data_IF_366177382017
#
_entry.id   IF_366177382017
#
_cell.length_a   1.000
_cell.length_b   1.000
_cell.length_c   1.000
_cell.angle_alpha   90.00
_cell.angle_beta   90.00
_cell.angle_gamma   90.00
#
_symmetry.space_group_name_H-M   'P 1'
#
loop_
_entity.id
_entity.type
_entity.pdbx_description
1 polymer ?
#
# COMPACT_ATOMS: atom_id res chain seq x y z
N UNK A 1 23.33 -10.31 -46.82
CA UNK A 1 22.73 -9.57 -45.19
C UNK A 1 23.06 -11.04 -44.14
N UNK A 2 22.94 -12.17 -44.15
CA UNK A 2 23.71 -13.24 -43.09
C UNK A 2 24.78 -12.64 -42.60
N UNK A 3 26.07 -12.86 -43.16
CA UNK A 3 27.27 -12.41 -42.60
C UNK A 3 27.02 -11.06 -41.33
N UNK A 4 26.57 -9.99 -42.17
CA UNK A 4 26.60 -8.70 -41.46
C UNK A 4 25.37 -8.99 -39.65
N UNK A 5 24.67 -9.52 -40.01
CA UNK A 5 23.60 -10.09 -39.17
C UNK A 5 24.26 -10.52 -38.25
N UNK A 6 25.30 -11.90 -38.44
CA UNK A 6 25.76 -12.89 -37.39
C UNK A 6 27.17 -11.99 -36.97
N UNK A 7 27.50 -10.71 -37.41
CA UNK A 7 28.44 -10.38 -36.59
C UNK A 7 28.40 -9.31 -36.14
N UNK A 8 26.75 -8.87 -35.98
CA UNK A 8 26.20 -7.91 -34.96
C UNK A 8 25.62 -8.45 -33.71
N UNK A 9 25.44 -9.67 -33.97
CA UNK A 9 24.57 -10.62 -32.98
C UNK A 9 25.92 -11.10 -32.09
N UNK A 10 26.91 -11.34 -32.92
CA UNK A 10 28.22 -11.95 -31.63
C UNK A 10 29.01 -10.65 -31.23
N UNK A 11 28.97 -9.39 -31.28
CA UNK A 11 29.29 -8.16 -30.58
C UNK A 11 28.20 -7.97 -29.16
N UNK A 12 26.82 -8.04 -29.78
CA UNK A 12 26.54 -7.86 -28.33
C UNK A 12 26.35 -9.00 -27.44
N UNK A 13 26.53 -10.17 -27.73
CA UNK A 13 26.31 -11.21 -26.70
C UNK A 13 27.95 -10.83 -26.08
N UNK A 14 29.26 -10.24 -26.79
CA UNK A 14 30.44 -10.19 -26.20
C UNK A 14 29.96 -9.12 -25.22
N UNK A 15 29.84 -7.96 -25.60
CA UNK A 15 29.39 -6.87 -24.54
C UNK A 15 28.96 -7.42 -23.27
N UNK A 16 27.76 -8.30 -23.45
CA UNK A 16 26.78 -8.71 -22.22
C UNK A 16 28.45 -9.59 -21.25
N UNK A 17 29.03 -10.60 -22.45
CA UNK A 17 30.28 -11.35 -21.54
C UNK A 17 31.23 -10.73 -20.75
N UNK A 18 31.25 -9.52 -21.51
CA UNK A 18 32.43 -8.59 -20.50
C UNK A 18 31.99 -7.69 -19.32
N UNK A 19 30.79 -7.15 -19.46
CA UNK A 19 30.05 -6.88 -18.82
C UNK A 19 29.78 -7.92 -17.46
N UNK A 20 29.18 -8.94 -17.84
CA UNK A 20 29.14 -10.18 -16.86
C UNK A 20 30.38 -10.07 -16.14
N UNK A 21 31.22 -10.37 -16.74
CA UNK A 21 32.56 -10.93 -16.05
C UNK A 21 33.14 -9.77 -15.36
N UNK A 22 32.94 -8.21 -16.02
CA UNK A 22 33.70 -6.97 -14.92
C UNK A 22 32.77 -7.25 -13.32
N UNK A 23 31.44 -7.25 -13.78
CA UNK A 23 30.38 -7.55 -12.79
C UNK A 23 30.68 -7.90 -11.49
N UNK A 24 31.22 -9.82 -12.20
CA UNK A 24 32.05 -10.96 -11.42
C UNK A 24 33.24 -10.18 -10.39
N UNK A 25 34.12 -10.19 -11.00
CA UNK A 25 35.67 -9.37 -10.55
C UNK A 25 35.05 -8.33 -9.62
N UNK A 26 34.37 -7.49 -9.77
CA UNK A 26 33.81 -6.64 -8.83
C UNK A 26 33.14 -6.99 -7.45
N UNK A 27 32.43 -7.83 -7.91
CA UNK A 27 32.17 -8.68 -6.68
C UNK A 27 32.56 -9.31 -6.01
N UNK A 28 33.62 -10.10 -6.49
CA UNK A 28 34.58 -10.88 -6.18
C UNK A 28 35.67 -10.50 -5.08
N UNK A 29 36.28 -9.20 -5.93
CA UNK A 29 37.35 -8.16 -5.15
C UNK A 29 36.61 -7.79 -4.21
N UNK A 30 34.95 -6.91 -3.83
CA UNK A 30 34.31 -6.65 -2.76
C UNK A 30 33.87 -7.61 -1.62
N UNK A 31 34.46 -9.23 -1.62
CA UNK A 31 34.35 -10.22 -0.67
C UNK A 31 32.27 -10.30 -0.33
N UNK A 32 31.84 -10.27 -1.81
CA UNK A 32 30.04 -10.14 -1.60
C UNK A 32 29.77 -11.68 -0.94
N UNK A 33 28.90 -11.77 0.07
CA UNK A 33 28.33 -13.11 0.08
C UNK A 33 27.51 -13.46 -1.04
N UNK A 34 27.54 -14.47 -1.17
CA UNK A 34 26.61 -15.42 -2.37
C UNK A 34 25.24 -15.37 -2.53
N UNK A 35 24.73 -14.82 -1.82
CA UNK A 35 23.27 -14.59 -2.11
C UNK A 35 22.81 -13.73 -2.20
N UNK A 36 23.91 -12.78 -2.27
CA UNK A 36 24.11 -10.93 -2.67
C UNK A 36 24.22 -11.25 -4.19
N UNK A 37 25.91 -11.84 -4.73
CA UNK A 37 26.35 -12.15 -5.70
C UNK A 37 24.92 -12.81 -6.84
N UNK A 38 24.72 -14.04 -6.33
CA UNK A 38 23.18 -14.37 -7.23
C UNK A 38 22.25 -13.53 -7.30
N UNK A 39 21.86 -12.79 -6.34
CA UNK A 39 20.77 -11.66 -6.66
C UNK A 39 21.17 -10.56 -7.56
N UNK A 40 22.33 -9.76 -7.62
CA UNK A 40 22.97 -8.83 -8.82
C UNK A 40 22.88 -9.59 -9.97
N UNK A 41 23.35 -10.70 -9.94
CA UNK A 41 23.52 -11.56 -11.35
C UNK A 41 22.00 -11.64 -11.83
N UNK A 42 21.09 -12.41 -10.99
CA UNK A 42 19.55 -12.37 -11.67
C UNK A 42 18.63 -10.76 -11.91
N UNK A 43 19.54 -9.63 -11.46
CA UNK A 43 19.09 -8.89 -11.76
C UNK A 43 19.69 -7.85 -13.10
N UNK A 44 21.17 -8.09 -13.17
CA UNK A 44 21.95 -7.98 -14.82
C UNK A 44 21.06 -8.79 -15.83
N UNK A 45 21.12 -10.09 -15.33
CA UNK A 45 19.91 -11.10 -16.60
C UNK A 45 18.96 -10.39 -16.69
N UNK A 46 18.07 -10.08 -15.76
CA UNK A 46 16.68 -9.66 -16.39
C UNK A 46 16.47 -8.00 -16.76
N UNK A 47 17.56 -7.28 -16.79
CA UNK A 47 17.84 -5.94 -17.43
C UNK A 47 18.35 -6.19 -18.37
N UNK A 48 18.98 -7.39 -18.73
CA UNK A 48 19.67 -7.39 -20.41
C UNK A 48 18.63 -7.75 -21.15
N UNK A 49 17.42 -8.95 -20.45
CA UNK A 49 16.72 -9.80 -21.31
C UNK A 49 15.64 -8.50 -21.54
N UNK A 50 14.90 -7.54 -20.88
CA UNK A 50 13.91 -6.42 -20.79
C UNK A 50 14.79 -5.89 -21.59
N UNK A 51 15.79 -4.85 -21.71
CA UNK A 51 16.53 -3.81 -22.29
C UNK A 51 17.57 -4.24 -23.69
N UNK A 52 17.34 -5.41 -23.93
CA UNK A 52 18.32 -6.03 -24.49
C UNK A 52 19.60 -4.84 -24.86
N UNK A 53 20.07 -4.92 -23.82
CA UNK A 53 21.28 -3.96 -23.77
C UNK A 53 21.49 -2.64 -23.77
N UNK A 54 20.26 -1.65 -24.11
CA UNK A 54 20.17 -0.63 -24.47
C UNK A 54 20.32 -0.15 -23.15
N UNK A 55 20.97 1.23 -23.30
CA UNK A 55 20.98 1.96 -22.18
C UNK A 55 20.11 3.12 -22.46
N UNK A 56 18.84 2.75 -21.85
CA UNK A 56 17.71 4.01 -22.03
C UNK A 56 17.65 5.14 -21.85
N UNK A 57 18.49 5.48 -20.09
CA UNK A 57 19.12 6.68 -20.00
C UNK A 57 19.92 7.49 -21.23
N UNK A 58 20.88 6.97 -21.45
CA UNK A 58 22.27 7.20 -22.35
C UNK A 58 21.27 7.73 -24.03
N UNK A 59 20.42 6.64 -24.71
CA UNK A 59 20.05 7.02 -25.77
C UNK A 59 18.97 8.06 -25.57
N UNK A 60 18.08 8.52 -24.09
CA UNK A 60 17.24 9.74 -24.57
C UNK A 60 18.24 10.69 -24.24
N UNK A 61 19.37 10.80 -23.84
CA UNK A 61 20.33 11.85 -23.41
C UNK A 61 20.77 12.74 -24.76
N UNK A 62 21.04 11.64 -25.54
CA UNK A 62 21.63 11.58 -27.42
C UNK A 62 20.29 12.43 -28.12
N UNK A 63 19.02 12.33 -27.79
CA UNK A 63 17.99 12.79 -28.71
C UNK A 63 17.92 14.56 -28.13
N UNK A 64 17.67 15.15 -29.30
CA UNK A 64 16.77 16.58 -28.53
C UNK A 64 15.57 16.21 -27.67
N UNK A 65 15.76 17.34 -27.29
CA UNK A 65 14.90 18.14 -26.04
C UNK A 65 13.39 18.00 -26.40
N UNK A 66 12.96 17.82 -27.00
CA UNK A 66 11.69 17.77 -27.63
C UNK A 66 11.51 16.24 -28.01
N UNK A 67 12.05 15.85 -28.45
CA UNK A 67 11.62 14.15 -28.67
C UNK A 67 11.78 13.25 -27.06
N UNK A 68 12.70 13.68 -27.01
CA UNK A 68 13.21 12.81 -25.27
C UNK A 68 11.64 13.29 -24.22
N UNK A 69 11.11 14.29 -24.31
CA UNK A 69 9.85 14.89 -23.91
C UNK A 69 8.61 14.12 -24.30
N UNK A 70 8.60 14.08 -25.61
CA UNK A 70 7.67 13.02 -25.86
C UNK A 70 7.72 11.72 -26.05
N UNK A 71 8.72 11.08 -25.80
CA UNK A 71 8.77 10.02 -25.54
C UNK A 71 8.45 9.40 -23.85
N UNK A 72 9.56 10.47 -22.78
CA UNK A 72 8.85 10.37 -22.03
C UNK A 72 7.42 10.42 -21.52
N UNK A 73 6.90 11.41 -21.90
CA UNK A 73 5.65 11.64 -21.61
C UNK A 73 4.58 10.59 -22.18
N UNK A 74 4.87 10.02 -23.85
CA UNK A 74 3.86 8.85 -23.66
C UNK A 74 4.21 7.67 -22.87
N UNK A 75 5.45 7.58 -22.58
CA UNK A 75 5.39 6.29 -21.77
C UNK A 75 4.87 6.22 -20.11
N UNK A 76 4.99 7.39 -19.78
CA UNK A 76 4.91 7.69 -18.52
C UNK A 76 3.11 8.75 -17.88
N UNK A 77 2.72 9.53 -18.73
CA UNK A 77 1.40 10.25 -18.67
C UNK A 77 0.14 9.13 -18.18
N UNK A 78 0.45 8.10 -18.78
CA UNK A 78 -1.10 6.96 -18.67
C UNK A 78 -0.83 6.44 -17.75
N UNK A 79 0.44 6.66 -16.84
CA UNK A 79 0.68 6.14 -15.43
C UNK A 79 0.62 7.26 -14.58
N UNK A 80 1.24 8.27 -14.50
CA UNK A 80 0.66 9.47 -13.40
C UNK A 80 -0.94 9.88 -13.43
N UNK A 81 -1.82 9.95 -14.74
CA UNK A 81 -3.24 10.04 -14.50
C UNK A 81 -4.14 8.56 -13.56
N UNK A 82 -3.30 7.56 -13.34
CA UNK A 82 -3.86 6.82 -12.52
C UNK A 82 -3.95 7.07 -10.70
N UNK A 83 -2.95 8.09 -10.82
CA UNK A 83 -2.90 9.03 -9.48
C UNK A 83 -4.30 9.71 -9.42
N UNK A 84 -5.32 9.78 -8.73
CA UNK A 84 -6.18 10.91 -8.95
C UNK A 84 -6.21 12.23 -8.47
N UNK A 85 -4.92 12.73 -7.70
CA UNK A 85 -4.67 14.03 -7.29
C UNK A 85 -3.84 14.39 -8.60
N UNK A 86 -3.49 13.80 -9.44
CA UNK A 86 -2.77 14.17 -10.89
C UNK A 86 -3.90 14.38 -11.99
N UNK A 87 -4.89 14.17 -11.67
CA UNK A 87 -6.00 14.56 -12.63
C UNK A 87 -6.59 15.67 -13.66
N UNK A 88 -6.27 16.63 -12.31
CA UNK A 88 -6.88 17.83 -12.39
C UNK A 88 -5.30 19.10 -12.54
N UNK A 89 -4.24 18.53 -12.57
CA UNK A 89 -3.14 19.13 -12.84
C UNK A 89 -2.87 19.83 -14.47
N UNK A 90 -2.62 20.90 -14.37
CA UNK A 90 -2.18 21.46 -15.52
C UNK A 90 -1.12 20.46 -16.26
N UNK A 91 -1.03 20.51 -18.16
CA UNK A 91 -0.28 19.86 -18.34
C UNK A 91 1.05 19.81 -18.14
N UNK A 92 1.32 21.36 -18.09
CA UNK A 92 2.44 21.41 -17.98
C UNK A 92 3.16 20.74 -16.88
N UNK A 93 2.90 20.91 -15.81
CA UNK A 93 3.53 20.12 -14.50
C UNK A 93 3.42 18.65 -14.64
N UNK A 94 2.08 17.92 -15.54
CA UNK A 94 1.88 16.28 -16.11
C UNK A 94 3.32 16.59 -16.39
N UNK A 95 3.67 17.59 -17.65
CA UNK A 95 4.77 17.12 -18.31
C UNK A 95 6.02 17.31 -17.21
N UNK A 96 6.16 18.29 -16.33
CA UNK A 96 7.48 18.09 -15.73
C UNK A 96 7.73 17.52 -15.03
N UNK A 97 6.27 16.58 -14.52
CA UNK A 97 6.89 15.18 -13.90
C UNK A 97 7.26 13.63 -14.61
N UNK A 98 6.60 14.34 -15.79
CA UNK A 98 7.66 12.95 -16.46
C UNK A 98 8.64 13.24 -16.95
N UNK A 99 9.15 14.25 -16.98
CA UNK A 99 10.35 14.60 -17.77
C UNK A 99 11.21 13.82 -16.51
N UNK A 100 10.61 14.14 -15.23
CA UNK A 100 11.54 13.49 -13.78
C UNK A 100 11.60 11.69 -13.47
N UNK A 101 9.85 11.39 -14.06
CA UNK A 101 10.32 9.93 -13.61
C UNK A 101 11.66 9.11 -14.42
N UNK A 102 11.96 7.86 -13.75
CA UNK A 102 13.30 7.60 -14.02
C UNK A 102 12.77 5.82 -14.27
N UNK A 103 12.91 5.35 -15.51
CA UNK A 103 12.49 3.66 -15.46
C UNK A 103 13.61 2.49 -13.90
N UNK A 104 12.81 2.03 -13.91
CA UNK A 104 13.84 1.10 -12.40
C UNK A 104 13.12 -0.44 -12.21
N UNK A 105 14.09 -1.08 -12.51
CA UNK A 105 13.90 -2.86 -12.48
C UNK A 105 13.89 -3.24 -11.21
N UNK A 106 13.23 -4.11 -10.97
CA UNK A 106 12.99 -5.28 -9.80
C UNK A 106 12.94 -6.40 -10.30
N UNK A 107 13.72 -7.40 -9.48
CA UNK A 107 13.41 -8.88 -9.14
C UNK A 107 12.61 -9.18 -8.91
N UNK A 108 12.36 -10.52 -8.90
CA UNK A 108 11.18 -11.72 -7.65
C UNK A 108 11.93 -11.25 -6.15
N UNK A 109 11.35 -11.07 -4.97
CA UNK A 109 11.54 -11.09 -3.83
C UNK A 109 12.65 -10.15 -3.64
N UNK A 110 12.38 -9.02 -3.99
CA UNK A 110 12.77 -7.55 -3.82
C UNK A 110 12.27 -6.88 -2.73
N UNK A 111 12.56 -6.39 -2.09
CA UNK A 111 12.03 -5.53 -0.99
C UNK A 111 12.50 -4.31 -1.21
N UNK A 112 11.36 -3.30 -2.03
CA UNK A 112 11.38 -2.11 -2.41
C UNK A 112 11.17 -0.79 -0.90
N UNK A 113 10.40 -1.20 -0.19
CA UNK A 113 10.36 -0.35 0.87
C UNK A 113 9.89 -1.19 1.89
N UNK A 114 10.36 -0.80 3.57
CA UNK A 114 9.99 -1.50 4.59
C UNK A 114 8.75 -0.47 5.45
N UNK A 115 7.94 -1.09 6.17
CA UNK A 115 7.15 -0.08 7.28
C UNK A 115 8.28 0.02 7.97
N UNK A 116 7.74 1.45 8.21
CA UNK A 116 8.69 2.18 8.99
C UNK A 116 9.49 3.14 8.82
N UNK A 117 10.61 2.62 7.26
CA UNK A 117 11.62 3.25 6.62
C UNK A 117 10.90 4.44 6.03
N UNK A 118 12.11 5.62 5.51
CA UNK A 118 11.91 6.72 4.97
C UNK A 118 11.35 6.44 3.64
N UNK A 119 10.28 7.17 3.34
CA UNK A 119 9.45 7.23 1.83
C UNK A 119 10.64 8.34 1.13
N UNK A 120 11.21 7.62 0.15
CA UNK A 120 12.18 8.82 -0.66
C UNK A 120 11.83 8.88 -1.93
N UNK A 121 10.60 7.87 -2.18
CA UNK A 121 10.59 7.94 -4.12
C UNK A 121 8.87 7.65 -4.16
N UNK A 122 8.37 7.73 -4.81
CA UNK A 122 7.25 7.54 -5.28
C UNK A 122 7.51 6.20 -6.69
N UNK A 123 6.65 5.05 -7.06
CA UNK A 123 6.77 3.84 -7.25
C UNK A 123 5.62 3.78 -8.39
N UNK A 124 5.76 4.00 -9.22
CA UNK A 124 4.52 3.52 -10.83
C UNK A 124 4.45 2.04 -10.81
N UNK A 125 3.98 1.37 -11.34
CA UNK A 125 3.54 0.28 -11.50
C UNK A 125 3.28 -0.07 -13.26
N UNK A 126 4.39 -0.20 -13.57
CA UNK A 126 4.23 -0.40 -15.42
C UNK A 126 3.61 -1.71 -15.73
N UNK A 127 4.53 -2.91 -15.14
CA UNK A 127 4.10 -4.21 -15.06
C UNK A 127 4.79 -4.74 -13.94
N UNK A 128 3.97 -6.53 -13.94
CA UNK A 128 4.72 -7.21 -12.60
C UNK A 128 3.06 -7.28 -11.57
N UNK A 129 3.81 -7.64 -10.62
CA UNK A 129 3.12 -8.02 -9.13
C UNK A 129 3.97 -7.58 -7.83
N UNK A 130 3.44 -6.90 -7.58
CA UNK A 130 4.09 -6.54 -5.65
C UNK A 130 2.85 -6.87 -5.22
N UNK A 131 3.59 -6.83 -3.94
CA UNK A 131 2.83 -7.39 -2.19
C UNK A 131 3.23 -6.07 -1.54
N UNK A 132 1.82 -5.37 -0.87
CA UNK A 132 1.92 -4.56 0.25
C UNK A 132 1.14 -4.81 0.88
N UNK A 133 2.02 -4.68 1.90
CA UNK A 133 1.51 -5.55 3.75
C UNK A 133 1.97 -4.21 4.83
N UNK A 134 1.02 -4.49 5.65
CA UNK A 134 0.97 -3.51 6.82
C UNK A 134 0.63 -4.08 8.28
N UNK A 135 1.65 -4.29 9.43
CA UNK A 135 1.82 -4.90 10.41
C UNK A 135 1.21 -3.58 11.45
N UNK A 136 1.06 -2.69 10.99
CA UNK A 136 0.28 -1.46 11.68
C UNK A 136 1.62 -1.07 13.00
N UNK A 137 2.79 -0.63 12.72
CA UNK A 137 3.74 -0.78 13.77
C UNK A 137 4.10 -2.15 14.66
N UNK A 138 3.41 -3.30 13.87
CA UNK A 138 3.96 -4.13 14.90
C UNK A 138 2.57 -4.90 16.03
N UNK A 139 1.86 -4.33 15.85
CA UNK A 139 0.24 -5.18 16.48
C UNK A 139 -0.07 -6.02 16.36
N UNK A 140 -0.16 -7.15 17.23
CA UNK A 140 -0.35 -8.73 17.23
C UNK A 140 -1.56 -8.51 16.95
N UNK A 141 -1.75 -9.32 15.75
CA UNK A 141 -3.37 -9.76 14.88
C UNK A 141 -3.53 -8.96 14.24
N UNK A 142 -3.09 -8.26 14.04
CA UNK A 142 -3.14 -6.88 12.73
C UNK A 142 -2.45 -7.27 11.49
N UNK A 143 -2.56 -7.73 10.52
CA UNK A 143 -2.30 -8.28 9.20
C UNK A 143 -3.01 -7.56 8.07
N UNK A 144 -2.54 -6.74 7.20
CA UNK A 144 -3.59 -6.25 5.60
C UNK A 144 -2.50 -6.38 4.70
N UNK A 145 -2.66 -7.50 3.46
CA UNK A 145 -2.29 -7.49 2.79
C UNK A 145 -3.06 -6.81 1.57
N UNK A 146 -2.35 -6.04 -0.04
CA UNK A 146 -3.02 -6.30 -0.89
C UNK A 146 -1.82 -6.49 -2.05
N UNK A 147 -2.25 -6.73 -3.05
CA UNK A 147 -1.42 -6.94 -4.18
C UNK A 147 -1.58 -5.48 -5.31
N UNK A 148 -0.22 -4.97 -5.70
CA UNK A 148 -0.17 -4.20 -6.35
C UNK A 148 -0.37 -4.51 -7.95
N UNK A 149 -0.51 -3.97 -9.36
CA UNK A 149 -0.19 -4.73 -10.41
C UNK A 149 -0.13 -3.18 -11.37
N UNK A 150 0.17 -3.56 -12.61
CA UNK A 150 0.09 -2.74 -13.73
C UNK A 150 -0.98 -1.46 -13.44
N UNK A 151 -0.31 -0.62 -13.48
CA UNK A 151 -1.18 1.10 -12.99
C UNK A 151 -1.61 1.64 -11.64
N UNK A 152 -1.05 1.06 -10.60
CA UNK A 152 -1.33 0.91 -9.41
C UNK A 152 0.62 1.32 -8.75
N UNK A 153 -0.06 1.95 -8.02
CA UNK A 153 1.63 3.06 -7.53
C UNK A 153 1.18 3.16 -5.83
N UNK A 154 2.79 3.25 -5.58
CA UNK A 154 3.07 2.81 -3.70
C UNK A 154 4.05 4.10 -3.18
N UNK A 155 3.99 4.72 -2.54
CA UNK A 155 4.81 5.49 -1.80
C UNK A 155 3.86 7.28 -1.53
N UNK A 156 2.70 7.10 -1.73
CA UNK A 156 1.52 7.63 -1.31
C UNK A 156 1.86 8.90 -0.38
N UNK A 157 2.28 8.20 0.20
CA UNK A 157 2.86 9.27 1.36
C UNK A 157 3.35 10.98 1.35
N UNK A 158 4.33 10.29 0.37
CA UNK A 158 5.08 11.87 -0.44
C UNK A 158 4.41 12.66 -0.81
N UNK A 159 2.92 12.49 -1.30
CA UNK A 159 1.96 13.31 -1.64
C UNK A 159 1.47 14.29 -0.87
N UNK A 160 1.22 13.77 0.52
CA UNK A 160 0.45 14.87 1.62
C UNK A 160 2.27 15.71 2.18
N UNK A 161 3.40 14.95 2.27
CA UNK A 161 4.62 15.71 2.49
C UNK A 161 5.26 16.84 1.36
N UNK A 162 4.68 16.04 0.45
CA UNK A 162 5.00 17.38 -0.88
C UNK A 162 4.31 18.82 -0.87
N UNK A 163 2.95 18.59 -0.43
CA UNK A 163 2.20 19.74 -0.55
C UNK A 163 1.89 20.26 0.98
N UNK A 164 2.60 19.81 1.77
CA UNK A 164 2.29 20.52 3.21
C UNK A 164 3.52 21.70 3.09
N UNK A 165 2.88 22.89 2.99
CA UNK A 165 4.18 23.81 3.11
C UNK A 165 5.14 24.00 4.37
N UNK A 166 4.56 23.28 5.96
CA UNK A 166 5.25 23.07 7.34
C UNK A 166 6.17 22.15 7.10
N UNK A 167 6.16 20.92 6.18
CA UNK A 167 6.85 19.79 6.37
C UNK A 167 8.39 20.54 6.15
N UNK A 168 8.67 19.66 7.62
CA UNK A 168 10.29 19.87 7.61
C UNK A 168 11.09 18.88 6.26
N UNK A 169 12.48 19.27 6.04
CA UNK A 169 13.06 18.57 5.50
C UNK A 169 13.40 16.49 6.12
N UNK A 170 12.23 16.51 6.27
CA UNK A 170 12.23 15.20 7.41
C UNK A 170 11.52 14.49 6.46
N UNK A 171 11.76 13.25 5.63
CA UNK A 171 10.68 12.35 4.63
C UNK A 171 9.91 11.67 5.56
N UNK A 172 8.09 11.36 4.72
CA UNK A 172 7.64 10.68 5.61
C UNK A 172 7.90 8.92 5.70
N UNK A 173 7.34 8.60 6.68
CA UNK A 173 7.60 6.96 7.12
C UNK A 173 6.93 6.33 6.50
N UNK A 174 7.34 5.01 5.80
CA UNK A 174 6.42 4.13 5.56
C UNK A 174 5.49 3.22 6.41
N UNK A 175 4.16 3.48 5.59
CA UNK A 175 3.14 2.59 6.20
C UNK A 175 2.97 1.27 6.26
N UNK A 176 3.50 1.08 4.89
CA UNK A 176 3.49 -0.72 4.26
C UNK A 176 5.03 -0.98 4.13
N UNK A 177 5.36 -2.69 4.61
CA UNK A 177 6.18 -3.34 3.58
C UNK A 177 5.86 -3.34 2.14
N UNK A 178 6.49 -3.15 0.76
CA UNK A 178 6.15 -2.96 -0.32
C UNK A 178 7.58 -3.97 -0.80
N UNK A 179 7.20 -5.35 -1.57
CA UNK A 179 7.99 -6.61 -2.13
C UNK A 179 7.30 -6.66 -3.31
N UNK A 180 8.22 -6.84 -4.06
CA UNK A 180 7.96 -7.85 -5.37
C UNK A 180 7.84 -9.59 -5.60
N UNK A 181 6.52 -9.86 -5.70
CA UNK A 181 6.22 -10.91 -6.20
C UNK A 181 6.41 -11.45 -7.57
N UNK A 182 7.01 -10.86 -8.53
CA UNK A 182 7.37 -10.85 -9.69
C UNK A 182 8.25 -10.16 -10.12
N UNK A 183 9.24 -10.16 -11.06
CA UNK A 183 9.96 -9.32 -11.88
C UNK A 183 8.94 -7.94 -12.31
N UNK A 184 8.85 -7.21 -11.82
CA UNK A 184 8.41 -5.60 -11.84
C UNK A 184 9.43 -4.58 -12.99
N UNK A 185 8.81 -3.78 -13.97
CA UNK A 185 8.58 -3.07 -14.22
C UNK A 185 8.30 -1.48 -14.17
N UNK A 186 9.20 -0.40 -13.13
CA UNK A 186 8.40 0.44 -12.92
C UNK A 186 8.52 1.94 -13.23
N UNK A 187 8.21 3.09 -12.75
CA UNK A 187 8.59 4.56 -13.09
C UNK A 187 8.82 4.82 -11.42
N UNK A 188 9.62 5.44 -10.94
CA UNK A 188 9.99 6.18 -9.80
C UNK A 188 9.85 7.78 -10.17
N UNK A 189 9.48 8.48 -9.24
CA UNK A 189 9.47 9.82 -8.92
C UNK A 189 10.28 10.34 -7.19
N UNK A 190 11.35 10.70 -7.58
CA UNK A 190 11.91 10.91 -5.99
C UNK A 190 11.15 12.15 -5.21
N UNK A 191 11.19 12.40 -4.14
CA UNK A 191 10.52 13.01 -3.42
C UNK A 191 10.78 14.78 -3.83
N UNK A 192 12.34 14.79 -3.64
CA UNK A 192 12.84 16.37 -4.20
C UNK A 192 12.19 16.24 -5.75
N UNK A 193 11.54 15.62 -6.43
CA UNK A 193 11.42 15.90 -7.73
C UNK A 193 10.06 16.46 -7.46
N UNK A 194 9.40 15.61 -6.67
CA UNK A 194 7.89 15.96 -6.67
C UNK A 194 7.45 17.22 -5.30
N UNK A 195 8.78 17.36 -4.82
CA UNK A 195 8.44 18.45 -3.82
C UNK A 195 8.69 19.90 -4.69
N UNK A 196 9.64 19.71 -5.74
CA UNK A 196 10.19 20.13 -6.73
C UNK A 196 8.75 21.02 -7.39
N UNK A 197 8.02 20.15 -7.47
CA UNK A 197 7.12 20.29 -8.76
C UNK A 197 5.74 21.02 -7.72
N UNK A 198 5.34 19.98 -6.67
CA UNK A 198 4.23 20.54 -5.84
C UNK A 198 4.68 22.31 -5.20
N UNK A 199 6.03 22.91 -4.72
CA UNK A 199 6.35 24.15 -4.59
C UNK A 199 5.90 25.35 -5.86
N UNK A 200 5.92 24.88 -6.97
CA UNK A 200 5.54 25.84 -8.17
C UNK A 200 3.49 26.00 -8.04
N UNK A 201 2.99 25.34 -7.57
CA UNK A 201 1.92 24.78 -7.79
C UNK A 201 0.96 25.01 -6.05
N UNK A 202 0.73 26.18 -5.71
CA UNK A 202 0.47 26.90 -4.53
C UNK A 202 -1.34 26.01 -4.74
N UNK A 203 -1.81 26.38 -5.71
CA UNK A 203 -3.64 25.83 -6.55
C UNK A 203 -3.63 24.48 -5.97
N UNK A 204 -2.94 23.54 -5.46
CA UNK A 204 -3.59 22.00 -4.75
C UNK A 204 -4.02 22.26 -3.51
N UNK A 205 -3.84 23.27 -2.84
CA UNK A 205 -4.83 24.01 -1.84
C UNK A 205 -6.23 23.97 -1.49
N UNK A 206 -6.81 22.89 -1.95
CA UNK A 206 -8.49 22.60 -2.26
C UNK A 206 -9.03 21.74 -1.28
N UNK A 207 -10.56 21.74 -0.58
CA UNK A 207 -11.07 20.50 0.69
C UNK A 207 -11.07 19.92 -0.49
N UNK A 208 -11.18 19.77 -1.58
CA UNK A 208 -11.33 18.35 -2.33
C UNK A 208 -10.45 17.54 -2.72
N UNK A 209 -9.27 18.34 -2.95
CA UNK A 209 -7.79 17.26 -2.41
C UNK A 209 -7.37 16.73 -1.35
N UNK A 210 -8.24 16.61 -0.01
CA UNK A 210 -8.35 16.35 1.09
C UNK A 210 -9.42 15.51 0.68
N UNK A 211 -10.59 15.49 0.14
CA UNK A 211 -11.15 14.31 -0.06
C UNK A 211 -10.72 12.96 -0.83
N UNK A 212 -10.32 13.78 -1.81
CA UNK A 212 -9.48 12.62 -2.65
C UNK A 212 -8.26 12.09 -1.80
N UNK A 213 -7.31 12.84 -1.43
CA UNK A 213 -6.43 11.74 -0.25
C UNK A 213 -6.79 10.95 0.63
N UNK A 214 -7.63 11.11 1.44
CA UNK A 214 -8.56 10.45 2.18
C UNK A 214 -9.26 9.25 1.76
N UNK A 215 -9.71 9.34 0.40
CA UNK A 215 -10.28 7.98 -0.62
C UNK A 215 -9.21 7.76 -0.90
N UNK A 216 -8.00 7.83 -1.30
CA UNK A 216 -6.99 7.20 -2.44
C UNK A 216 -6.08 6.19 -0.96
N UNK A 217 -5.94 7.54 0.04
CA UNK A 217 -4.64 6.47 0.64
C UNK A 217 -5.15 5.38 1.57
N UNK A 218 -4.30 4.34 1.83
CA UNK A 218 -4.31 2.79 2.12
C UNK A 218 -4.62 2.71 3.55
N UNK A 219 -4.06 3.94 4.03
CA UNK A 219 -4.54 3.99 5.82
C UNK A 219 -5.32 4.44 6.26
N UNK A 220 -6.00 5.76 5.41
CA UNK A 220 -7.90 6.24 5.38
C UNK A 220 -8.31 5.50 5.40
N UNK A 221 -8.57 4.26 4.24
CA UNK A 221 -9.44 2.91 3.83
C UNK A 221 -9.24 1.69 5.05
N UNK A 222 -7.70 1.65 5.31
CA UNK A 222 -7.75 0.77 7.00
C UNK A 222 -8.31 1.37 7.53
N UNK A 223 -8.13 2.34 8.72
CA UNK A 223 -8.62 3.77 9.45
C UNK A 223 -10.15 3.15 9.25
N UNK A 224 -10.46 3.37 8.35
CA UNK A 224 -12.42 4.04 7.95
C UNK A 224 -12.93 2.21 8.12
N UNK A 225 -12.49 1.17 7.84
CA UNK A 225 -12.67 -0.08 7.60
C UNK A 225 -12.79 -0.45 8.85
N UNK A 226 -11.56 -0.09 9.36
CA UNK A 226 -11.69 -0.86 11.32
C UNK A 226 -12.63 0.04 12.35
N UNK A 227 -12.89 1.38 12.07
CA UNK A 227 -13.87 2.31 12.36
C UNK A 227 -15.24 1.47 12.29
N UNK A 228 -15.33 1.53 11.39
CA UNK A 228 -17.09 0.79 10.58
C UNK A 228 -17.06 -0.50 11.07
N UNK A 229 -15.98 -1.91 11.19
CA UNK A 229 -16.45 -2.56 12.01
C UNK A 229 -16.24 -2.84 13.29
N UNK A 230 -15.57 -1.47 14.36
CA UNK A 230 -15.59 -1.65 15.34
C UNK A 230 -17.15 -0.71 15.98
N UNK A 231 -17.71 0.10 15.34
CA UNK A 231 -19.03 0.51 15.31
C UNK A 231 -20.19 -0.34 14.73
N UNK A 232 -20.06 -1.62 13.91
CA UNK A 232 -21.19 -2.54 14.15
C UNK A 232 -21.22 -3.53 14.85
N UNK A 233 -19.47 -3.89 15.22
CA UNK A 233 -19.38 -4.69 16.81
C UNK A 233 -20.34 -4.55 17.97
N UNK A 234 -19.84 -3.10 18.24
CA UNK A 234 -20.52 -2.20 19.23
C UNK A 234 -22.18 -2.53 18.83
N UNK A 235 -22.48 -2.13 17.65
CA UNK A 235 -24.21 -2.16 17.65
C UNK A 235 -25.37 -3.93 17.60
N UNK A 236 -23.86 -4.56 17.61
CA UNK A 236 -24.55 -6.26 17.65
C UNK A 236 -24.24 -6.61 18.81
N UNK A 237 -23.02 -6.41 19.81
CA UNK A 237 -23.37 -6.12 21.09
C UNK A 237 -24.39 -5.54 21.87
N UNK A 238 -24.69 -4.60 21.75
CA UNK A 238 -25.92 -4.06 22.06
C UNK A 238 -27.17 -4.07 22.13
N UNK A 239 -27.58 -4.73 20.61
CA UNK A 239 -28.60 -5.14 19.93
C UNK A 239 -28.85 -6.68 20.96
N UNK A 240 -27.66 -7.40 20.85
CA UNK A 240 -27.68 -8.91 21.96
C UNK A 240 -28.18 -8.33 23.24
N UNK A 241 -27.62 -7.56 23.91
CA UNK A 241 -27.90 -7.37 25.34
C UNK A 241 -29.59 -7.08 25.54
N UNK A 242 -29.76 -6.05 24.53
CA UNK A 242 -31.31 -5.77 24.40
C UNK A 242 -32.02 -7.21 24.15
N UNK A 243 -31.68 -7.68 23.68
CA UNK A 243 -32.28 -9.14 22.97
C UNK A 243 -32.64 -9.66 24.31
N UNK A 244 -31.50 -9.66 25.29
CA UNK A 244 -31.44 -10.29 26.55
C UNK A 244 -32.35 -9.88 27.51
N UNK A 245 -31.70 -8.47 27.68
CA UNK A 245 -32.76 -7.96 28.26
C UNK A 245 -34.19 -7.77 28.41
N UNK A 246 -34.87 -8.16 26.78
CA UNK A 246 -36.45 -8.15 27.05
C UNK A 246 -36.79 -9.49 27.46
N UNK A 247 -36.23 -10.73 27.03
CA UNK A 247 -36.02 -11.97 27.42
C UNK A 247 -36.50 -12.33 29.07
N UNK A 248 -35.43 -11.82 29.58
CA UNK A 248 -35.27 -11.56 30.95
C UNK A 248 -36.49 -11.00 31.60
N UNK A 249 -36.61 -9.60 31.24
CA UNK A 249 -37.74 -8.85 31.97
C UNK A 249 -39.29 -9.68 31.16
N UNK A 250 -39.14 -10.64 30.32
CA UNK A 250 -40.62 -11.34 30.46
C UNK A 250 -40.28 -12.57 31.18
N UNK A 251 -39.37 -13.25 31.57
CA UNK A 251 -39.38 -14.31 32.71
C UNK A 251 -39.65 -13.59 33.78
N UNK A 252 -39.08 -12.51 34.17
CA UNK A 252 -39.68 -11.68 35.36
C UNK A 252 -40.84 -11.64 35.75
N UNK A 253 -41.52 -11.13 34.39
CA UNK A 253 -43.20 -11.00 34.23
C UNK A 253 -43.65 -12.26 34.74
N UNK A 254 -43.08 -13.39 33.75
CA UNK A 254 -44.01 -14.47 34.10
C UNK A 254 -43.79 -15.16 35.52
N UNK A 255 -42.65 -14.96 36.25
CA UNK A 255 -42.43 -15.26 37.59
C UNK A 255 -43.30 -14.55 38.45
N UNK A 256 -43.65 -13.23 38.51
CA UNK A 256 -44.63 -11.90 38.87
C UNK A 256 -45.76 -12.62 39.06
N UNK A 257 -46.51 -13.02 38.05
CA UNK A 257 -48.16 -13.08 37.37
C UNK A 257 -48.39 -14.64 38.00
N UNK A 258 -47.45 -15.34 38.77
CA UNK A 258 -47.88 -16.88 39.18
C UNK A 258 -48.11 -16.46 40.99
N UNK A 259 -48.69 -16.16 41.49
CA UNK A 259 -49.47 -16.31 42.32
C UNK A 259 -49.34 -17.40 43.52
N UNK A 260 -48.87 -18.23 43.30
CA UNK A 260 -48.83 -19.70 44.11
C UNK A 260 -47.10 -20.04 44.51
N UNK A 261 -47.28 -20.45 45.78
CA UNK A 261 -46.04 -20.76 46.59
C UNK A 261 -45.70 -22.24 45.95
N UNK A 262 -45.61 -21.97 44.54
CA UNK A 262 -44.65 -23.02 43.91
C UNK A 262 -44.71 -22.81 42.31
N UNK A 263 -43.45 -22.93 41.67
CA UNK A 263 -43.00 -22.05 40.34
C UNK A 263 -44.15 -23.20 39.40
N UNK A 264 -44.51 -22.61 38.54
CA UNK A 264 -45.52 -23.23 37.71
C UNK A 264 -44.41 -23.84 36.72
N UNK A 265 -44.67 -25.05 36.44
CA UNK A 265 -44.28 -26.16 35.66
C UNK A 265 -43.58 -25.53 34.15
N UNK A 266 -44.64 -24.62 33.95
CA UNK A 266 -44.47 -23.94 32.54
C UNK A 266 -43.64 -22.36 32.76
N UNK A 267 -43.21 -21.83 34.07
CA UNK A 267 -42.68 -20.89 33.93
C UNK A 267 -41.04 -21.75 34.03
N UNK A 268 -40.68 -22.66 34.94
CA UNK A 268 -39.62 -23.79 34.80
C UNK A 268 -39.05 -24.48 33.42
N UNK A 269 -39.66 -24.26 32.66
CA UNK A 269 -39.76 -25.09 31.21
C UNK A 269 -39.26 -23.70 30.52
N UNK A 270 -39.72 -22.95 30.64
CA UNK A 270 -39.67 -21.11 30.19
C UNK A 270 -38.00 -21.26 30.20
N UNK A 271 -37.91 -21.29 31.56
CA UNK A 271 -36.28 -20.41 32.13
C UNK A 271 -35.70 -21.55 31.70
N UNK A 272 -35.61 -22.70 31.74
CA UNK A 272 -34.78 -24.06 30.91
C UNK A 272 -34.56 -23.30 29.76
N UNK A 273 -35.52 -23.32 28.63
CA UNK A 273 -35.30 -22.92 27.38
C UNK A 273 -34.60 -21.75 27.40
N UNK A 274 -34.69 -20.48 28.05
CA UNK A 274 -33.97 -19.29 28.52
C UNK A 274 -32.49 -19.88 28.90
N UNK A 275 -32.48 -20.37 29.57
CA UNK A 275 -30.96 -20.78 29.82
C UNK A 275 -30.29 -21.74 29.00
N UNK A 276 -30.94 -22.50 28.30
CA UNK A 276 -30.75 -23.20 27.19
C UNK A 276 -30.22 -22.79 25.87
N UNK A 277 -30.77 -21.28 25.97
CA UNK A 277 -30.70 -20.54 24.34
C UNK A 277 -29.67 -19.53 25.05
N UNK A 278 -29.41 -18.97 26.01
CA UNK A 278 -28.32 -18.26 26.57
C UNK A 278 -26.98 -18.86 26.79
N UNK A 279 -27.00 -20.25 27.17
CA UNK A 279 -25.97 -20.79 26.95
C UNK A 279 -25.65 -21.31 25.47
N UNK A 280 -25.91 -21.22 24.76
CA UNK A 280 -26.09 -21.21 23.24
C UNK A 280 -25.36 -20.24 22.90
N UNK A 281 -25.75 -18.74 23.19
CA UNK A 281 -25.09 -17.60 22.68
C UNK A 281 -23.90 -17.50 23.47
N UNK A 282 -23.67 -18.20 24.78
CA UNK A 282 -22.50 -17.79 25.22
C UNK A 282 -21.38 -18.73 24.67
N UNK A 283 -21.64 -20.16 24.26
CA UNK A 283 -20.77 -21.06 23.77
C UNK A 283 -20.25 -20.20 22.34
N UNK A 284 -21.12 -20.11 21.27
CA UNK A 284 -21.36 -19.31 20.42
C UNK A 284 -20.35 -17.46 20.17
N UNK A 285 -20.93 -17.07 21.51
CA UNK A 285 -20.08 -15.87 21.67
C UNK A 285 -18.70 -16.34 22.43
N UNK A 286 -17.83 -17.58 23.61
CA UNK A 286 -17.56 -18.23 23.63
C UNK A 286 -16.16 -18.71 22.52
N UNK A 287 -16.80 -18.95 21.59
CA UNK A 287 -16.14 -19.95 20.07
C UNK A 287 -15.76 -18.65 19.15
N UNK A 288 -16.73 -17.41 19.41
CA UNK A 288 -16.09 -16.57 18.62
C UNK A 288 -15.16 -15.83 19.11
N UNK A 289 -15.18 -15.95 20.80
CA UNK A 289 -14.23 -14.82 21.61
C UNK A 289 -12.87 -15.72 21.60
N UNK A 290 -12.96 -17.07 21.34
CA UNK A 290 -11.75 -17.89 21.40
C UNK A 290 -11.12 -17.51 19.96
N UNK A 291 -11.15 -17.64 18.43
CA UNK A 291 -11.12 -17.15 16.91
C UNK A 291 -10.95 -15.38 17.66
N UNK A 292 -11.81 -14.72 18.23
CA UNK A 292 -11.18 -13.34 18.77
C UNK A 292 -10.11 -13.18 20.18
N UNK A 293 -9.36 -14.48 20.45
CA UNK A 293 -8.44 -14.16 21.47
C UNK A 293 -7.36 -14.04 20.91
N UNK A 294 -6.79 -15.16 19.48
CA UNK A 294 -6.01 -14.42 18.65
C UNK A 294 -5.91 -12.97 18.05
N UNK A 295 -6.84 -12.15 18.45
CA UNK A 295 -7.38 -10.87 17.96
C UNK A 295 -7.60 -10.03 19.27
N UNK A 296 -6.58 -9.72 20.00
CA UNK A 296 -7.17 -9.04 21.28
C UNK A 296 -7.87 -7.62 20.43
N UNK A 297 -8.33 -6.95 21.48
CA UNK A 297 -9.48 -5.55 21.86
C UNK A 297 -8.85 -5.02 20.90
N UNK A 298 -9.96 -4.55 19.81
CA UNK A 298 -9.62 -3.44 19.12
C UNK A 298 -9.04 -2.04 20.03
N UNK A 299 -7.78 -1.84 20.34
CA UNK A 299 -7.31 -0.40 20.20
C UNK A 299 -7.48 0.28 18.66
N UNK A 300 -8.52 1.14 18.67
CA UNK A 300 -8.89 1.85 17.85
C UNK A 300 -7.70 2.31 17.10
N UNK A 301 -7.67 1.83 15.71
CA UNK A 301 -6.16 2.63 15.10
C UNK A 301 -6.32 3.95 15.14
N UNK A 302 -5.01 4.21 15.55
CA UNK A 302 -5.02 5.93 15.94
C UNK A 302 -5.32 6.61 14.12
N UNK A 303 -6.50 7.84 14.58
CA UNK A 303 -6.67 8.69 13.47
C UNK A 303 -5.58 9.15 12.57
N UNK A 304 -5.64 8.46 11.46
CA UNK A 304 -4.03 9.33 10.62
C UNK A 304 -4.47 10.61 10.88
N UNK A 305 -2.94 11.22 10.59
CA UNK A 305 -3.14 12.65 11.10
C UNK A 305 -3.54 13.58 9.52
N UNK A 306 -4.08 14.60 9.63
CA UNK A 306 -5.19 15.23 8.70
C UNK A 306 -4.06 15.95 7.88
N UNK A 307 -4.01 15.62 6.33
CA UNK A 307 -2.93 16.32 5.64
C UNK A 307 -3.46 17.63 6.00
N UNK A 308 -2.40 18.53 5.86
CA UNK A 308 -2.93 20.40 6.48
C UNK A 308 -2.21 20.82 4.94
N UNK A 309 -3.19 20.71 4.10
CA UNK A 309 -2.99 21.99 2.50
C UNK A 309 -2.93 23.07 2.59
N UNK A 310 -2.88 23.54 4.13
CA UNK A 310 -3.24 25.19 4.35
C UNK A 310 -2.02 25.70 4.45
N UNK A 311 -1.32 26.92 3.68
CA UNK A 311 -0.30 28.01 4.04
C UNK A 311 -0.85 28.60 5.13
N UNK A 312 -0.03 28.53 6.52
CA UNK A 312 0.23 29.41 7.40
C UNK A 312 0.67 30.68 6.44
N UNK A 313 -0.60 31.64 6.88
CA UNK A 313 -0.38 33.06 6.61
C UNK A 313 -1.72 33.83 5.80
N UNK A 314 -2.37 34.28 6.50
CA UNK A 314 -2.45 35.58 7.50
C UNK A 314 -2.33 35.38 8.75
#
# INVERSE_FOLDING_TARGET
MCRTYLQSASVRIEEMRVKRRDTEQWMAHRLLPENLKGRILRHEQYRWQETRGVDEEGLLMNLPKDLRREIKRHLCLSLLMRVPMFENMDEQLLDAMCDRLKPMLYTEDSCIIREGDPVNEMLFVMRGYLESMTTNGGQSGFFNSNVLKGGDFCGEELLTWALDPAAVSNLPSSTRTVKTLSEVEAFVLRADDLKFVATQFRKLHSKQLQHTFRFYSQQWRTWAACFIQAAWHRYCRKKLEDSLFEKEKRLQAAIVSDDSTKLSLGAALYASRFAGNMMRILRRNATRKARLQDRVPARLLQKPAEPNFFAIGE
#
